data_IF_835597791152
#
_entry.id   IF_835597791152
#
_cell.length_a   1.000
_cell.length_b   1.000
_cell.length_c   1.000
_cell.angle_alpha   90.00
_cell.angle_beta   90.00
_cell.angle_gamma   90.00
#
_symmetry.space_group_name_H-M   'P 1'
#
loop_
_entity.id
_entity.type
_entity.pdbx_description
1 polymer ?
#
# COMPACT_ATOMS: atom_id res chain seq x y z
N UNK A 1 0.26 6.07 5.77
CA UNK A 1 -0.68 5.18 6.63
C UNK A 1 -1.97 5.03 5.49
N UNK A 2 -2.55 4.86 4.82
CA UNK A 2 -3.61 4.16 4.40
C UNK A 2 -3.61 2.20 3.84
N UNK A 3 -2.26 2.25 3.68
CA UNK A 3 -2.34 0.91 3.42
C UNK A 3 -2.87 -0.75 4.17
N UNK A 4 -2.89 -0.21 5.46
CA UNK A 4 -3.72 -1.55 6.02
C UNK A 4 -4.79 -1.29 5.89
N UNK A 5 -5.78 -0.56 5.24
CA UNK A 5 -7.15 -0.56 4.80
C UNK A 5 -7.47 -1.11 3.28
N UNK A 6 -6.22 -0.78 3.11
CA UNK A 6 -6.09 -1.35 1.43
C UNK A 6 -5.58 -2.76 1.22
N UNK A 7 -4.91 -3.08 1.85
CA UNK A 7 -3.97 -4.65 1.92
C UNK A 7 -4.64 -5.00 3.68
N UNK A 8 -5.73 -5.68 3.61
CA UNK A 8 -6.63 -5.85 5.05
C UNK A 8 -6.36 -7.10 5.62
N UNK A 9 -5.35 -8.07 5.17
CA UNK A 9 -5.19 -9.09 5.58
C UNK A 9 -3.43 -9.24 5.74
N UNK A 10 -2.78 -10.27 6.91
CA UNK A 10 -1.60 -10.96 6.71
C UNK A 10 -0.53 -11.24 5.25
N UNK A 11 -1.76 -11.81 4.13
CA UNK A 11 -1.48 -12.77 2.56
C UNK A 11 -1.18 -11.51 2.16
N UNK A 12 -1.87 -10.31 2.37
CA UNK A 12 -1.75 -9.28 1.45
C UNK A 12 -0.40 -8.65 1.12
N UNK A 13 0.46 -8.73 2.08
CA UNK A 13 2.15 -8.25 2.13
C UNK A 13 2.69 -9.22 1.24
N UNK A 14 2.27 -10.41 1.36
CA UNK A 14 3.07 -11.50 0.53
C UNK A 14 3.20 -11.25 -1.08
N UNK A 15 2.41 -10.55 -1.69
CA UNK A 15 1.99 -9.51 -2.53
C UNK A 15 2.82 -8.49 -3.32
N UNK A 16 2.98 -8.23 -1.90
CA UNK A 16 3.55 -6.68 -1.76
C UNK A 16 5.39 -6.94 -1.67
N UNK A 17 5.70 -7.93 -2.75
CA UNK A 17 7.12 -7.85 -3.02
C UNK A 17 7.53 -7.54 -4.03
N UNK A 18 8.96 -7.36 -4.19
CA UNK A 18 9.49 -7.16 -5.47
C UNK A 18 9.60 -7.69 -6.34
N UNK A 19 9.28 -7.84 -7.60
CA UNK A 19 9.43 -8.57 -9.26
C UNK A 19 8.18 -8.98 -9.90
N UNK A 20 7.32 -8.91 -9.04
CA UNK A 20 6.22 -9.64 -9.36
C UNK A 20 4.83 -8.64 -9.99
N UNK A 21 5.16 -7.47 -10.20
CA UNK A 21 4.17 -6.40 -10.99
C UNK A 21 3.55 -5.91 -9.69
N UNK A 22 3.62 -5.91 -8.08
CA UNK A 22 2.92 -5.39 -7.68
C UNK A 22 4.22 -4.43 -6.99
N UNK A 23 2.94 -3.03 -6.73
CA UNK A 23 4.17 -2.25 -6.47
C UNK A 23 4.40 -1.86 -4.95
N UNK A 24 5.43 -1.75 -4.69
CA UNK A 24 6.21 -1.85 -3.45
C UNK A 24 7.11 -0.38 -2.88
N UNK A 25 7.28 0.27 -3.66
CA UNK A 25 7.67 1.88 -3.77
C UNK A 25 6.61 3.03 -3.97
N UNK A 26 6.43 4.18 -3.03
CA UNK A 26 5.48 5.29 -3.20
C UNK A 26 5.79 6.44 -4.32
N UNK A 27 5.33 6.07 -5.41
CA UNK A 27 5.90 6.73 -6.50
C UNK A 27 4.40 6.72 -7.40
N UNK A 28 4.68 7.59 -8.06
CA UNK A 28 3.78 7.72 -9.42
C UNK A 28 4.42 8.05 -10.51
N UNK A 29 3.50 7.33 -11.96
CA UNK A 29 4.50 7.65 -13.52
C UNK A 29 3.44 7.08 -14.34
N UNK A 30 3.48 8.08 -15.74
CA UNK A 30 3.22 7.25 -17.26
C UNK A 30 3.49 6.20 -17.10
N UNK A 31 2.02 5.20 -17.36
CA UNK A 31 2.54 4.12 -18.32
C UNK A 31 3.34 2.96 -17.27
N UNK A 32 3.81 3.10 -16.12
CA UNK A 32 5.22 2.45 -15.86
C UNK A 32 4.31 1.42 -14.75
N UNK A 33 4.49 -0.04 -14.70
CA UNK A 33 3.77 -1.04 -14.03
C UNK A 33 4.65 -1.34 -12.82
N UNK A 34 5.59 -1.02 -12.35
CA UNK A 34 6.55 -0.54 -11.15
C UNK A 34 5.94 0.00 -10.51
N UNK A 35 5.19 1.19 -11.16
CA UNK A 35 4.63 2.60 -9.76
C UNK A 35 3.83 2.00 -9.40
N UNK A 36 3.16 3.15 -7.83
CA UNK A 36 2.16 2.56 -7.24
C UNK A 36 1.13 3.09 -7.73
N UNK A 37 0.88 4.63 -8.19
CA UNK A 37 -0.11 5.17 -8.89
C UNK A 37 0.70 4.97 -10.43
N UNK A 38 -0.19 4.90 -11.19
CA UNK A 38 -0.03 4.63 -12.68
C UNK A 38 -0.76 5.56 -13.10
N UNK A 39 -0.55 6.16 -13.98
CA UNK A 39 -1.33 7.29 -14.88
C UNK A 39 -1.46 6.85 -16.27
N UNK A 40 -2.47 6.45 -16.99
CA UNK A 40 -2.47 5.73 -18.27
C UNK A 40 -2.22 6.53 -19.26
N UNK A 41 -2.06 6.66 -20.50
CA UNK A 41 -1.76 7.20 -21.61
C UNK A 41 -3.06 8.15 -22.09
N UNK A 42 -3.09 9.48 -21.84
CA UNK A 42 -3.65 10.61 -22.47
C UNK A 42 -4.14 10.01 -24.18
N UNK A 43 -5.32 10.10 -24.44
CA UNK A 43 -5.90 9.57 -25.84
C UNK A 43 -6.59 11.09 -26.36
N UNK A 44 -6.40 11.74 -26.78
CA UNK A 44 -6.72 13.09 -27.50
C UNK A 44 -8.51 12.75 -28.03
N UNK A 45 -9.13 13.27 -27.09
CA UNK A 45 -10.81 12.99 -27.54
C UNK A 45 -11.26 12.13 -27.38
N UNK A 46 -10.72 11.47 -25.64
CA UNK A 46 -11.27 10.63 -24.80
C UNK A 46 -10.96 11.34 -23.66
N UNK A 47 -11.30 12.57 -22.94
CA UNK A 47 -10.88 12.89 -21.69
C UNK A 47 -11.71 12.33 -20.38
N UNK A 48 -12.71 11.67 -20.99
CA UNK A 48 -13.47 10.98 -20.11
C UNK A 48 -12.89 9.84 -19.53
N UNK A 49 -11.99 9.20 -20.00
CA UNK A 49 -11.11 8.22 -19.93
C UNK A 49 -9.79 8.49 -18.99
N UNK A 50 -9.81 9.85 -18.34
CA UNK A 50 -8.20 10.11 -17.79
C UNK A 50 -8.77 9.96 -15.78
N UNK A 51 -7.49 8.81 -15.65
CA UNK A 51 -7.37 8.43 -14.54
C UNK A 51 -6.43 8.46 -13.61
N UNK A 52 -5.93 8.03 -12.60
CA UNK A 52 -5.34 7.20 -12.00
C UNK A 52 -5.44 6.32 -11.20
N UNK A 53 -4.30 5.32 -11.76
CA UNK A 53 -4.65 3.72 -11.15
C UNK A 53 -3.63 3.60 -9.70
N UNK A 54 -4.92 4.06 -8.54
CA UNK A 54 -3.64 3.02 -7.81
C UNK A 54 -3.77 1.29 -7.29
N UNK A 55 -2.31 0.68 -7.31
CA UNK A 55 -2.15 -0.77 -8.02
C UNK A 55 -2.14 -1.18 -6.68
N UNK A 56 -1.90 -0.93 -5.10
CA UNK A 56 -1.22 -1.31 -3.98
C UNK A 56 -2.68 -2.06 -3.41
N UNK A 57 -4.12 -1.59 -3.84
CA UNK A 57 -5.34 -2.72 -3.07
C UNK A 57 -5.33 -3.88 -3.76
N UNK A 58 -5.65 -4.96 -2.96
CA UNK A 58 -5.94 -6.39 -3.52
C UNK A 58 -7.52 -6.24 -3.17
N UNK A 59 -8.32 -7.75 -3.95
CA UNK A 59 -9.95 -7.74 -3.55
C UNK A 59 -10.08 -8.40 -2.04
N UNK A 60 -9.27 -8.90 -1.31
CA UNK A 60 -9.52 -8.77 -0.26
C UNK A 60 -9.94 -8.06 1.01
N UNK A 61 -9.85 -6.51 0.02
CA UNK A 61 -9.94 -4.80 1.38
C UNK A 61 -11.37 -5.68 1.15
N UNK A 62 -11.94 -4.62 1.93
CA UNK A 62 -13.50 -3.75 1.80
C UNK A 62 -13.70 -2.70 1.39
N UNK A 63 -14.27 -2.91 0.42
CA UNK A 63 -14.50 -2.23 -1.07
C UNK A 63 -14.68 -0.77 -0.52
N UNK A 64 -16.09 -0.46 0.54
CA UNK A 64 -16.73 0.24 1.46
C UNK A 64 -15.16 1.15 1.85
N UNK A 65 -14.70 0.60 2.62
CA UNK A 65 -13.43 1.13 3.03
C UNK A 65 -12.08 2.00 2.57
N UNK A 66 -12.12 0.87 1.65
CA UNK A 66 -10.98 1.39 0.56
C UNK A 66 -11.34 2.25 -0.31
N UNK A 67 -12.48 2.79 -0.69
CA UNK A 67 -12.62 3.64 -1.42
C UNK A 67 -13.02 5.08 -0.76
N UNK A 68 -13.75 5.18 0.80
CA UNK A 68 -13.62 5.77 1.59
C UNK A 68 -12.26 6.57 1.78
N UNK A 69 -11.22 5.83 2.00
CA UNK A 69 -10.02 6.08 2.24
C UNK A 69 -9.35 6.81 1.30
N UNK A 70 -9.55 6.06 0.10
CA UNK A 70 -8.69 6.74 -1.42
C UNK A 70 -9.37 8.21 -1.54
N UNK A 71 -10.63 8.09 -1.32
CA UNK A 71 -11.19 9.65 -1.70
C UNK A 71 -10.87 10.61 -0.90
N UNK A 72 -10.93 10.37 0.62
CA UNK A 72 -10.38 11.07 1.72
C UNK A 72 -8.67 11.42 1.34
N UNK A 73 -8.16 10.65 0.85
CA UNK A 73 -7.03 10.98 0.83
C UNK A 73 -6.44 11.79 -0.82
N UNK A 74 -7.25 11.39 -1.44
CA UNK A 74 -7.37 12.82 -2.91
C UNK A 74 -7.73 13.90 -2.78
N UNK A 75 -9.00 13.80 -1.78
CA UNK A 75 -9.74 15.20 -1.60
C UNK A 75 -8.72 16.54 -0.47
N UNK A 76 -7.97 15.52 0.34
CA UNK A 76 -7.21 16.43 1.22
C UNK A 76 -6.04 16.75 0.56
N UNK A 77 -5.40 15.69 -0.25
CA UNK A 77 -4.56 16.32 -1.25
C UNK A 77 -4.69 17.72 -2.32
N UNK A 78 -5.89 17.67 -2.82
CA UNK A 78 -6.40 19.06 -3.58
C UNK A 78 -6.73 20.00 -2.52
N UNK A 79 -7.72 19.96 -1.64
CA UNK A 79 -7.96 20.70 -0.53
C UNK A 79 -6.87 21.50 0.27
N UNK A 80 -5.59 20.60 0.00
CA UNK A 80 -4.23 21.31 1.07
C UNK A 80 -3.46 21.51 -0.16
N UNK A 81 -3.52 21.40 -1.25
CA UNK A 81 -2.73 22.05 -2.58
C UNK A 81 -1.19 21.13 -2.25
N UNK A 82 -1.61 20.14 -1.82
CA UNK A 82 -0.07 19.49 -1.67
C UNK A 82 0.96 19.27 -2.78
N UNK A 83 2.55 19.10 -2.75
CA UNK A 83 3.16 19.36 -3.69
C UNK A 83 3.15 17.76 -4.34
N UNK A 84 3.11 17.61 -5.77
CA UNK A 84 3.05 16.57 -6.40
C UNK A 84 4.88 16.16 -6.85
N UNK A 85 5.46 15.08 -6.00
CA UNK A 85 6.45 14.95 -5.93
C UNK A 85 6.82 14.53 -7.69
N UNK A 86 8.11 14.56 -8.29
CA UNK A 86 8.88 14.28 -9.55
C UNK A 86 8.31 12.69 -10.14
N UNK A 87 7.34 12.58 -11.42
CA UNK A 87 7.31 11.57 -12.03
C UNK A 87 8.47 10.17 -12.04
N UNK A 88 8.80 8.66 -11.61
CA UNK A 88 9.42 7.66 -11.66
C UNK A 88 9.26 6.99 -12.83
N UNK A 89 9.49 7.24 -13.90
CA UNK A 89 9.52 6.93 -15.46
C UNK A 89 10.42 5.74 -15.43
N UNK A 90 11.52 5.30 -14.44
CA UNK A 90 12.50 4.25 -14.94
C UNK A 90 11.57 3.25 -14.32
N UNK A 91 11.99 1.72 -14.41
CA UNK A 91 11.58 0.76 -13.78
C UNK A 91 12.69 0.83 -12.72
N UNK A 92 11.68 1.00 -11.54
CA UNK A 92 11.89 0.82 -9.78
C UNK A 92 12.43 -0.90 -9.84
N UNK A 93 12.12 -1.68 -10.28
CA UNK A 93 12.50 -2.54 -9.64
C UNK A 93 14.36 -3.07 -10.19
N UNK A 94 14.70 -2.91 -11.43
CA UNK A 94 16.12 -2.82 -11.68
C UNK A 94 16.89 -1.23 -11.05
N UNK A 95 15.97 -0.63 -10.42
CA UNK A 95 17.26 0.45 -9.47
C UNK A 95 17.61 -0.61 -8.59
N UNK A 96 18.96 0.00 -8.12
CA UNK A 96 19.67 -0.81 -6.79
C UNK A 96 19.06 0.21 -5.67
N UNK A 97 19.30 -0.07 -4.74
CA UNK A 97 19.17 0.65 -2.92
C UNK A 97 19.35 1.95 -3.10
N UNK A 98 21.08 2.14 -3.45
CA UNK A 98 21.04 3.73 -3.50
C UNK A 98 20.74 4.43 -4.50
N UNK A 99 20.26 4.31 -5.34
CA UNK A 99 19.71 4.86 -6.22
C UNK A 99 18.46 5.18 -5.55
N UNK A 100 17.91 4.53 -5.38
CA UNK A 100 16.05 4.59 -4.79
C UNK A 100 16.01 5.36 -3.77
N UNK A 101 16.65 5.21 -2.48
CA UNK A 101 17.15 6.31 -1.34
C UNK A 101 17.81 7.98 -2.18
N UNK A 102 18.52 7.88 -2.90
CA UNK A 102 19.21 9.37 -3.78
C UNK A 102 17.94 10.08 -4.38
N UNK A 103 17.37 9.40 -4.90
CA UNK A 103 15.75 10.01 -4.93
C UNK A 103 14.31 10.35 -3.95
N UNK A 104 15.05 9.46 -2.63
CA UNK A 104 14.01 9.52 -1.91
C UNK A 104 12.41 8.99 -1.89
N UNK A 105 12.93 7.82 -2.59
CA UNK A 105 11.45 7.09 -2.67
C UNK A 105 10.91 6.19 -1.55
N UNK A 106 10.29 6.40 -0.81
CA UNK A 106 9.29 5.37 0.13
C UNK A 106 9.20 4.48 0.30
N UNK A 107 9.13 3.45 0.97
CA UNK A 107 8.58 2.35 0.77
C UNK A 107 7.00 1.87 1.55
N UNK A 108 6.33 1.27 0.23
CA UNK A 108 4.77 0.61 1.52
C UNK A 108 5.35 -0.11 2.47
N UNK A 109 4.20 -0.45 3.27
CA UNK A 109 4.39 -1.25 4.93
C UNK A 109 4.93 -2.77 4.20
N UNK A 110 6.20 -3.59 5.11
CA UNK A 110 6.62 -4.44 4.38
C UNK A 110 5.47 -5.93 4.96
N UNK A 111 4.94 -5.44 5.97
CA UNK A 111 3.47 -6.68 6.62
C UNK A 111 2.52 -5.75 6.90
N UNK A 112 1.74 -6.96 7.87
CA UNK A 112 0.19 -6.09 8.06
C UNK A 112 0.65 -5.44 9.55
N UNK A 113 1.51 -5.78 10.27
CA UNK A 113 1.82 -4.70 11.64
C UNK A 113 2.49 -3.16 11.21
N UNK A 114 3.82 -3.32 10.26
CA UNK A 114 4.13 -2.10 10.34
C UNK A 114 3.39 -1.27 9.22
N UNK A 115 1.92 -1.45 8.29
CA UNK A 115 0.62 -1.09 8.21
C UNK A 115 0.13 -0.47 9.04
N UNK A 116 -0.53 -1.37 10.36
CA UNK A 116 -1.74 -1.04 11.18
C UNK A 116 -0.73 0.35 12.26
N UNK A 117 0.92 -0.43 12.47
CA UNK A 117 1.53 0.99 13.34
C UNK A 117 1.43 2.24 12.78
N UNK A 118 1.40 2.41 11.37
CA UNK A 118 1.71 3.54 10.48
C UNK A 118 0.24 4.32 10.24
N UNK A 119 -1.22 2.93 10.34
CA UNK A 119 -2.61 3.46 10.29
C UNK A 119 -3.07 4.23 11.56
N UNK A 120 -2.70 3.75 12.73
CA UNK A 120 -2.73 4.39 14.24
C UNK A 120 -2.37 5.65 14.44
N UNK A 121 -1.70 6.35 13.83
CA UNK A 121 -1.00 7.75 13.89
C UNK A 121 -1.70 8.40 12.88
N UNK A 122 -2.71 7.67 11.96
CA UNK A 122 -3.36 8.96 10.91
C UNK A 122 -4.68 8.93 11.46
N UNK A 123 -4.22 11.03 11.78
CA UNK A 123 -5.48 11.79 11.60
C UNK A 123 -6.57 11.56 10.30
N UNK A 124 -5.85 11.65 9.49
CA UNK A 124 -6.60 11.35 7.94
C UNK A 124 -7.69 10.02 7.98
N UNK A 125 -7.44 8.78 7.94
CA UNK A 125 -7.83 7.98 8.49
C UNK A 125 -8.96 7.88 9.48
N UNK A 126 -8.53 7.99 10.85
CA UNK A 126 -8.89 8.02 12.19
C UNK A 126 -10.68 8.99 11.62
N UNK A 127 -10.01 10.40 11.05
CA UNK A 127 -11.56 11.28 10.67
C UNK A 127 -12.36 10.79 9.85
N UNK A 128 -11.71 9.71 8.63
CA UNK A 128 -12.11 9.22 7.35
C UNK A 128 -13.27 8.12 7.98
N UNK A 129 -12.96 7.43 8.61
CA UNK A 129 -13.74 6.06 9.32
C UNK A 129 -14.32 6.17 10.78
N UNK A 130 -14.53 7.42 11.20
CA UNK A 130 -14.63 8.01 12.49
C UNK A 130 -14.09 7.11 13.63
N UNK A 131 -14.21 7.47 14.41
CA UNK A 131 -13.53 6.95 16.36
C UNK A 131 -13.95 5.54 16.62
N UNK A 132 -15.18 5.21 16.20
CA UNK A 132 -16.01 3.88 16.27
C UNK A 132 -15.39 2.70 15.61
N UNK A 133 -15.29 3.23 13.80
CA UNK A 133 -15.12 2.12 13.28
C UNK A 133 -13.31 2.14 13.47
N UNK A 134 -12.50 3.21 13.01
CA UNK A 134 -11.23 3.38 13.39
C UNK A 134 -10.44 2.25 14.54
N UNK A 135 -11.12 2.44 15.78
CA UNK A 135 -10.65 1.98 16.77
C UNK A 135 -10.83 0.32 16.94
N UNK A 136 -11.85 -0.16 16.26
CA UNK A 136 -12.67 -1.21 16.26
C UNK A 136 -11.89 -1.81 14.77
N UNK A 137 -11.38 -1.34 13.80
CA UNK A 137 -10.23 -1.93 12.44
C UNK A 137 -9.09 -2.30 13.17
N UNK A 138 -8.47 -1.11 14.23
CA UNK A 138 -7.30 -1.34 14.42
C UNK A 138 -6.97 -2.48 15.34
N UNK A 139 -8.01 -2.90 16.28
CA UNK A 139 -7.95 -3.36 17.11
C UNK A 139 -8.00 -5.30 16.26
N UNK A 140 -9.00 -5.22 15.58
CA UNK A 140 -9.34 -6.53 14.76
C UNK A 140 -7.72 -6.97 13.94
N UNK A 141 -7.33 -5.99 13.31
CA UNK A 141 -6.23 -6.43 12.62
C UNK A 141 -4.46 -6.39 13.04
N UNK A 142 -4.93 -5.78 15.16
CA UNK A 142 -3.78 -6.17 15.67
C UNK A 142 -4.00 -7.68 16.55
N UNK A 143 -5.26 -8.07 16.86
CA UNK A 143 -5.58 -9.59 16.80
C UNK A 143 -5.16 -10.67 15.75
N UNK A 144 -5.68 -10.04 14.58
CA UNK A 144 -5.39 -11.08 13.52
C UNK A 144 -3.71 -11.16 13.67
N UNK A 145 -2.77 -10.40 13.84
CA UNK A 145 -1.69 -10.44 13.23
C UNK A 145 -0.45 -11.16 14.63
N UNK A 146 -1.42 -10.82 15.48
CA UNK A 146 -0.73 -11.41 16.91
C UNK A 146 -1.18 -12.89 16.59
N UNK A 147 -1.99 -13.32 16.51
CA UNK A 147 -2.70 -14.76 15.98
C UNK A 147 -1.61 -15.22 15.33
N UNK A 148 -1.23 -14.74 13.72
CA UNK A 148 -0.52 -14.92 13.19
C UNK A 148 0.95 -15.17 13.45
N UNK A 149 1.52 -14.69 14.31
CA UNK A 149 2.71 -14.54 14.90
C UNK A 149 3.06 -15.41 16.25
N UNK A 150 1.89 -15.84 16.67
CA UNK A 150 2.13 -17.08 17.01
C UNK A 150 2.43 -18.21 16.74
N UNK A 151 1.71 -18.67 15.59
CA UNK A 151 2.15 -19.72 14.82
C UNK A 151 3.95 -20.04 14.32
N UNK A 152 3.67 -21.48 14.07
CA UNK A 152 4.90 -21.93 13.82
C UNK A 152 4.79 -22.67 12.60
N UNK A 153 5.16 -22.22 11.33
CA UNK A 153 4.65 -22.51 10.04
C UNK A 153 5.72 -23.65 9.53
N UNK A 154 5.02 -24.37 8.70
CA UNK A 154 6.09 -25.53 8.39
C UNK A 154 6.87 -25.38 7.29
N UNK A 155 7.32 -24.03 7.41
CA UNK A 155 8.53 -23.33 6.79
C UNK A 155 9.81 -23.37 7.61
N UNK A 156 9.18 -23.10 8.62
CA UNK A 156 9.98 -23.06 10.04
C UNK A 156 10.91 -24.43 10.48
N UNK A 157 9.43 -25.20 10.26
CA UNK A 157 9.59 -26.34 10.75
C UNK A 157 11.00 -27.14 9.63
N UNK A 158 10.60 -26.93 8.15
CA UNK A 158 11.25 -27.54 6.95
C UNK A 158 13.00 -26.82 7.04
N UNK A 159 12.79 -25.33 7.21
CA UNK A 159 14.32 -24.71 7.53
C UNK A 159 15.20 -25.34 8.71
N UNK A 160 14.41 -25.23 9.71
CA UNK A 160 15.20 -25.57 11.36
C UNK A 160 14.79 -27.18 11.66
N UNK A 161 14.13 -27.79 11.09
CA UNK A 161 14.22 -29.33 11.92
C UNK A 161 14.21 -29.70 10.50
N UNK A 162 13.95 -29.69 9.76
CA UNK A 162 14.62 -30.99 8.73
C UNK A 162 15.68 -32.00 8.57
N UNK A 163 16.46 -31.51 9.49
CA UNK A 163 17.76 -32.19 9.57
C UNK A 163 17.99 -33.19 10.44
N UNK A 164 16.90 -33.95 11.58
CA UNK A 164 17.45 -34.60 11.99
C UNK A 164 16.20 -36.20 11.41
#
# INVERSE_FOLDING_TARGET
EICSVLNQYVNSYKRLVPGYEAPVYISWAHRNRTALIRVPMYIKGKESTVRAELRNPDPAANPYLAFAVMLSAGLEGIEQEYELPPSVEPNIYKMDAETREAIGLGSLPNNLYEAILETQQSELVRRTLGDHIFERFVTNKLNEWYEYREQVTDWEVRKYFARV
#
